data_IF_761852475808
#
_entry.id   IF_761852475808
#
_cell.length_a   1.000
_cell.length_b   1.000
_cell.length_c   1.000
_cell.angle_alpha   90.00
_cell.angle_beta   90.00
_cell.angle_gamma   90.00
#
_symmetry.space_group_name_H-M   'P 1'
#
loop_
_entity.id
_entity.type
_entity.pdbx_description
1 polymer ?
#
# COMPACT_ATOMS: atom_id res chain seq x y z
N UNK A 1 5.11 8.38 -16.82
CA UNK A 1 6.30 7.76 -17.58
C UNK A 1 7.39 9.35 -17.74
N UNK A 2 7.10 10.24 -18.62
CA UNK A 2 7.77 11.49 -19.31
C UNK A 2 8.81 11.85 -18.20
N UNK A 3 8.53 12.00 -17.40
CA UNK A 3 9.33 12.72 -15.77
C UNK A 3 10.51 12.08 -15.32
N UNK A 4 10.24 10.81 -15.15
CA UNK A 4 10.97 10.02 -13.90
C UNK A 4 11.30 8.30 -14.97
N UNK A 5 10.83 8.36 -15.94
CA UNK A 5 10.50 6.94 -16.87
C UNK A 5 9.65 5.82 -16.36
N UNK A 6 9.88 4.24 -17.36
CA UNK A 6 9.16 3.35 -16.99
C UNK A 6 10.07 2.45 -15.93
N UNK A 7 11.34 2.75 -15.84
CA UNK A 7 12.06 1.96 -14.63
C UNK A 7 11.64 2.47 -13.16
N UNK A 8 10.62 3.50 -13.29
CA UNK A 8 10.38 4.10 -12.33
C UNK A 8 8.53 4.12 -11.94
N UNK A 9 7.96 4.33 -12.79
CA UNK A 9 6.81 4.02 -13.01
C UNK A 9 6.24 3.15 -13.46
N UNK A 10 6.19 1.87 -13.70
CA UNK A 10 5.58 0.78 -13.63
C UNK A 10 3.98 0.57 -13.89
N UNK A 11 3.51 0.38 -15.40
CA UNK A 11 2.28 -0.17 -15.10
C UNK A 11 2.29 -1.97 -15.10
N UNK A 12 1.39 -2.19 -14.08
CA UNK A 12 1.39 -3.94 -13.73
C UNK A 12 -0.13 -4.37 -14.81
N UNK A 13 0.29 -6.03 -14.86
CA UNK A 13 -0.91 -6.91 -15.41
C UNK A 13 -1.89 -7.04 -14.13
N UNK A 14 -3.43 -6.95 -14.98
CA UNK A 14 -4.21 -7.14 -13.53
C UNK A 14 -4.30 -8.32 -12.55
N UNK A 15 -3.67 -7.76 -11.13
CA UNK A 15 -3.27 -9.12 -10.60
C UNK A 15 -2.92 -8.29 -8.78
N UNK A 16 -3.87 -8.11 -8.66
CA UNK A 16 -3.04 -7.40 -6.92
C UNK A 16 -2.00 -8.35 -5.94
N UNK A 17 -2.72 -9.92 -6.39
CA UNK A 17 -1.48 -10.03 -5.36
C UNK A 17 -0.23 -10.37 -6.47
N UNK A 18 0.16 -10.45 -7.23
CA UNK A 18 1.26 -10.48 -8.42
C UNK A 18 2.19 -9.15 -7.69
N UNK A 19 1.46 -7.74 -8.12
CA UNK A 19 1.99 -6.93 -8.22
C UNK A 19 2.16 -6.29 -6.85
N UNK A 20 1.49 -6.57 -6.05
CA UNK A 20 2.05 -6.37 -4.15
C UNK A 20 2.75 -7.09 -4.08
N UNK A 21 3.09 -8.25 -4.29
CA UNK A 21 4.02 -9.72 -4.12
C UNK A 21 5.40 -8.61 -4.24
N UNK A 22 5.16 -8.71 -6.00
CA UNK A 22 6.53 -7.89 -6.71
C UNK A 22 7.22 -6.04 -5.85
N UNK A 23 6.35 -4.99 -5.30
CA UNK A 23 6.65 -4.34 -4.00
C UNK A 23 7.16 -4.78 -3.22
N UNK A 24 6.21 -5.58 -2.64
CA UNK A 24 7.33 -5.97 -1.29
C UNK A 24 8.04 -6.81 -1.49
N UNK A 25 8.57 -7.40 -1.94
CA UNK A 25 9.73 -7.93 -2.54
C UNK A 25 10.92 -7.37 -2.72
N UNK A 26 10.65 -6.29 -3.74
CA UNK A 26 11.43 -5.05 -3.95
C UNK A 26 11.59 -4.03 -2.61
N UNK A 27 10.58 -4.11 -1.51
CA UNK A 27 10.69 -3.42 -0.57
C UNK A 27 11.87 -4.01 0.19
N UNK A 28 11.71 -5.38 0.34
CA UNK A 28 13.05 -6.32 1.17
C UNK A 28 13.99 -6.35 0.50
N UNK A 29 14.61 -5.37 -1.24
CA UNK A 29 15.48 -6.00 -1.93
C UNK A 29 16.19 -4.11 -1.48
N UNK A 30 15.26 -3.75 -0.54
CA UNK A 30 16.21 -2.03 -0.65
C UNK A 30 15.49 -0.93 -1.04
N UNK A 31 14.49 -1.37 -2.16
CA UNK A 31 13.39 -0.04 -2.36
C UNK A 31 12.63 -0.01 -2.06
N UNK A 32 12.10 1.08 -2.23
CA UNK A 32 11.03 2.33 -1.27
C UNK A 32 9.60 2.31 -2.60
N UNK A 33 8.79 1.24 -2.56
CA UNK A 33 7.88 1.01 -3.24
C UNK A 33 6.43 2.03 -3.24
N UNK A 34 5.77 2.43 -3.97
CA UNK A 34 4.76 3.14 -3.64
C UNK A 34 3.73 2.17 -4.35
N UNK A 35 2.80 1.32 -4.03
CA UNK A 35 2.13 -0.04 -4.36
C UNK A 35 0.42 0.60 -4.72
N UNK A 36 0.13 1.17 -5.88
CA UNK A 36 -1.46 1.74 -6.13
C UNK A 36 -2.19 0.56 -6.14
N UNK A 37 -3.83 0.86 -6.31
CA UNK A 37 -4.71 0.13 -5.78
C UNK A 37 -5.79 0.43 -6.91
N UNK A 38 -6.46 0.41 -7.87
CA UNK A 38 -7.43 0.85 -8.16
C UNK A 38 -8.11 1.64 -7.93
N UNK A 39 -9.34 0.22 -6.76
CA UNK A 39 -9.60 0.90 -5.25
C UNK A 39 -9.20 -0.09 -4.35
N UNK A 40 -9.14 0.86 -3.00
CA UNK A 40 -8.82 -0.02 -1.90
C UNK A 40 -9.34 -1.53 -1.61
N UNK A 41 -10.43 -1.65 -2.48
CA UNK A 41 -11.19 -2.48 -2.29
C UNK A 41 -10.79 -3.81 -2.82
N UNK A 42 -9.87 -3.88 -3.67
CA UNK A 42 -9.36 -5.00 -4.09
C UNK A 42 -8.12 -5.37 -3.92
N UNK A 43 -7.43 -4.63 -2.71
CA UNK A 43 -6.35 -4.95 -1.49
C UNK A 43 -6.85 -6.04 -0.84
N UNK A 44 -8.05 -6.68 -1.09
CA UNK A 44 -8.01 -7.74 -0.31
C UNK A 44 -7.96 -8.94 -1.83
N UNK A 45 -7.89 -8.78 -2.56
CA UNK A 45 -6.99 -10.22 -3.67
C UNK A 45 -5.31 -10.33 -3.14
N UNK A 46 -4.79 -9.50 -2.32
CA UNK A 46 -3.83 -9.20 -2.19
C UNK A 46 -3.42 -9.46 -0.46
N UNK A 47 -4.06 -9.36 -0.06
CA UNK A 47 -4.51 -9.19 1.76
C UNK A 47 -2.91 -10.31 2.28
N UNK A 48 -2.54 -11.18 1.84
CA UNK A 48 -1.56 -12.18 2.26
C UNK A 48 0.06 -11.10 2.04
N UNK A 49 0.00 -10.76 1.21
CA UNK A 49 1.07 -9.78 1.06
C UNK A 49 1.23 -8.74 2.14
N UNK A 50 0.30 -8.13 1.69
CA UNK A 50 0.00 -6.56 3.28
C UNK A 50 0.21 -7.04 4.56
N UNK A 51 -0.65 -8.02 4.92
CA UNK A 51 -0.68 -8.81 6.01
C UNK A 51 0.66 -8.94 6.35
N UNK A 52 0.55 -10.51 5.93
CA UNK A 52 1.77 -11.38 6.61
C UNK A 52 3.03 -11.54 5.94
N UNK A 53 3.35 -10.79 4.76
CA UNK A 53 4.65 -10.70 4.03
C UNK A 53 4.76 -9.22 4.92
N UNK A 54 4.29 -7.84 3.96
CA UNK A 54 4.88 -6.59 5.06
C UNK A 54 4.92 -6.02 6.07
N UNK A 55 3.61 -6.57 7.06
CA UNK A 55 3.49 -6.18 8.45
C UNK A 55 4.10 -7.07 9.23
N UNK A 56 4.78 -8.27 9.01
CA UNK A 56 4.81 -9.07 9.93
C UNK A 56 6.44 -9.55 10.00
N UNK A 57 6.82 -9.41 8.80
CA UNK A 57 8.39 -9.67 8.58
C UNK A 57 9.48 -8.74 9.01
N UNK A 58 9.17 -7.72 9.79
CA UNK A 58 9.84 -7.03 10.66
C UNK A 58 10.15 -7.50 12.17
N UNK A 59 8.99 -7.94 12.92
CA UNK A 59 8.74 -8.54 13.88
C UNK A 59 9.60 -10.14 13.77
N UNK A 60 8.77 -10.89 12.63
CA UNK A 60 9.21 -12.14 12.35
C UNK A 60 10.97 -12.37 12.21
N UNK A 61 11.67 -11.14 12.04
CA UNK A 61 12.81 -11.04 11.32
C UNK A 61 13.61 -10.92 12.34
N UNK A 62 13.07 -10.46 13.80
CA UNK A 62 13.89 -10.23 15.22
C UNK A 62 14.37 -8.61 14.59
N UNK A 63 13.62 -7.70 13.98
CA UNK A 63 14.16 -6.07 13.45
C UNK A 63 15.32 -6.25 12.39
N UNK A 64 15.58 -7.32 11.72
CA UNK A 64 16.60 -7.68 10.39
C UNK A 64 15.91 -7.15 9.07
N UNK A 65 14.90 -7.43 9.27
CA UNK A 65 14.20 -6.76 7.25
C UNK A 65 13.14 -5.92 7.82
N UNK A 66 13.06 -4.45 7.37
CA UNK A 66 12.11 -3.74 7.49
C UNK A 66 11.75 -4.13 5.82
N UNK A 67 10.05 -3.21 5.98
CA UNK A 67 9.13 -3.33 4.42
C UNK A 67 9.23 -1.77 4.65
N UNK A 68 9.74 -1.29 4.26
CA UNK A 68 9.39 0.16 3.47
C UNK A 68 8.85 0.71 2.90
N UNK A 69 7.42 0.09 2.22
CA UNK A 69 6.18 0.09 0.84
C UNK A 69 5.75 1.38 1.59
N UNK A 70 4.41 1.92 1.03
CA UNK A 70 3.30 3.09 0.49
C UNK A 70 2.56 1.87 0.21
N UNK A 71 1.01 1.47 0.36
CA UNK A 71 -0.04 0.78 -0.33
C UNK A 71 -0.87 2.22 -0.34
N UNK A 72 -1.67 2.23 -1.82
CA UNK A 72 -2.49 3.47 -1.14
C UNK A 72 -3.37 3.52 -2.27
N UNK A 73 -4.89 3.92 -2.54
CA UNK A 73 -5.77 3.68 -3.29
C UNK A 73 -7.07 4.59 -2.96
N UNK A 74 -7.79 4.86 -3.46
CA UNK A 74 -9.60 5.23 -3.09
C UNK A 74 -10.10 4.70 -2.59
N UNK A 75 -10.59 4.77 -1.36
CA UNK A 75 -10.94 4.02 -0.39
C UNK A 75 -12.39 4.64 0.40
N UNK A 76 -13.53 4.01 0.37
CA UNK A 76 -15.07 4.33 1.20
C UNK A 76 -15.83 4.67 -0.15
N UNK A 77 -17.16 5.37 0.05
CA UNK A 77 -17.75 5.97 -0.97
C UNK A 77 -17.78 6.16 -1.96
N UNK A 78 -17.78 5.84 -3.03
CA UNK A 78 -17.68 7.11 -4.53
C UNK A 78 -19.32 7.30 -5.04
N UNK A 79 -19.14 8.28 -5.91
CA UNK A 79 -20.00 7.76 -6.62
C UNK A 79 -20.68 7.30 -7.85
N UNK A 80 -21.79 6.23 -7.81
CA UNK A 80 -22.19 5.54 -9.12
C UNK A 80 -21.10 4.34 -9.54
N UNK A 81 -20.48 3.82 -8.20
CA UNK A 81 -19.62 2.69 -8.56
C UNK A 81 -19.75 1.04 -7.70
N UNK A 82 -20.83 1.31 -7.16
CA UNK A 82 -21.59 0.03 -7.12
C UNK A 82 -20.79 -0.46 -5.57
N UNK A 83 -21.43 -1.55 -4.99
CA UNK A 83 -21.13 -2.11 -4.02
C UNK A 83 -19.43 -2.56 -3.94
N UNK A 84 -19.05 -3.49 -4.75
CA UNK A 84 -17.39 -3.44 -4.51
C UNK A 84 -16.24 -2.65 -4.29
N UNK A 85 -16.52 -1.22 -4.81
CA UNK A 85 -16.03 0.02 -5.05
C UNK A 85 -16.16 0.94 -3.48
N UNK A 86 -17.02 0.68 -2.56
CA UNK A 86 -17.62 1.65 -1.89
C UNK A 86 -17.47 1.41 -0.31
N UNK A 87 -16.41 0.31 0.10
CA UNK A 87 -15.75 -0.27 1.31
C UNK A 87 -15.00 0.53 1.84
N UNK A 88 -15.45 0.55 2.73
CA UNK A 88 -14.09 1.52 3.76
C UNK A 88 -13.68 0.18 4.97
N UNK A 89 -12.14 0.22 4.50
CA UNK A 89 -10.95 -0.98 5.04
C UNK A 89 -10.49 0.08 5.79
N UNK A 90 -10.42 0.70 6.27
CA UNK A 90 -9.49 1.72 7.01
C UNK A 90 -9.43 0.91 8.08
N UNK A 91 -10.41 0.53 9.04
CA UNK A 91 -10.75 0.05 10.01
C UNK A 91 -10.25 -1.18 10.11
N UNK A 92 -10.12 -2.21 9.68
CA UNK A 92 -9.68 -2.96 9.04
C UNK A 92 -8.63 -3.43 9.29
N UNK A 93 -7.74 -2.91 8.10
CA UNK A 93 -6.31 -2.87 8.31
C UNK A 93 -5.84 -2.19 9.51
N UNK A 94 -6.50 -0.94 10.11
CA UNK A 94 -5.73 -0.35 11.17
C UNK A 94 -5.78 -1.78 12.55
N UNK A 95 -6.98 -2.97 12.34
CA UNK A 95 -6.54 -3.71 13.18
C UNK A 95 -5.93 -4.82 13.48
N UNK A 96 -4.74 -4.93 12.09
CA UNK A 96 -3.95 -5.41 11.95
C UNK A 96 -2.38 -4.93 12.42
N UNK A 97 -1.87 -5.55 13.25
CA UNK A 97 -0.27 -5.24 13.98
C UNK A 97 0.77 -5.22 12.63
N UNK A 98 0.88 -4.02 13.03
CA UNK A 98 1.86 -4.01 11.96
C UNK A 98 2.18 -3.01 10.62
N UNK A 99 0.98 -2.80 10.62
CA UNK A 99 0.01 -1.38 9.60
C UNK A 99 0.48 -0.11 10.18
N UNK A 100 1.00 0.77 9.45
CA UNK A 100 0.31 2.08 9.83
C UNK A 100 -0.39 2.63 8.92
N UNK A 101 -1.92 2.65 9.26
CA UNK A 101 -3.32 3.06 8.46
C UNK A 101 -3.35 4.36 8.61
N UNK A 102 -3.06 5.33 7.61
CA UNK A 102 -4.08 6.72 7.26
C UNK A 102 -5.10 7.00 6.44
N UNK A 103 -5.86 7.95 6.85
CA UNK A 103 -6.67 8.60 6.02
C UNK A 103 -6.59 9.54 5.69
N UNK A 104 -6.30 10.59 4.47
CA UNK A 104 -6.51 11.78 4.86
C UNK A 104 -7.53 12.26 3.91
N UNK A 105 -7.45 13.84 4.63
CA UNK A 105 -9.35 14.46 4.20
C UNK A 105 -9.22 15.86 3.46
N UNK A 106 -7.80 16.47 3.66
CA UNK A 106 -7.68 17.65 2.97
C UNK A 106 -6.29 17.72 1.77
N UNK A 107 -6.20 18.21 0.90
CA UNK A 107 -5.71 17.97 -0.10
C UNK A 107 -3.64 18.59 0.07
N UNK A 108 -4.04 18.87 1.67
CA UNK A 108 -2.58 19.97 2.24
C UNK A 108 -2.48 18.10 3.16
N UNK A 109 -3.23 17.23 3.91
CA UNK A 109 -3.09 16.54 4.23
C UNK A 109 -2.87 15.40 3.00
N UNK A 110 -3.14 14.92 2.77
CA UNK A 110 -2.64 14.05 1.50
C UNK A 110 -0.88 14.40 1.12
N UNK A 111 -0.80 15.65 0.20
CA UNK A 111 0.60 15.78 0.18
C UNK A 111 1.44 15.61 1.64
N UNK A 112 1.04 16.00 2.84
CA UNK A 112 1.62 16.05 3.65
C UNK A 112 2.05 14.21 4.63
N UNK A 113 0.97 13.53 4.39
CA UNK A 113 0.83 13.01 5.37
C UNK A 113 1.70 11.61 3.98
N UNK A 114 1.42 11.36 2.75
CA UNK A 114 1.98 10.70 1.60
C UNK A 114 3.93 10.84 1.74
N UNK A 115 4.15 12.65 1.55
CA UNK A 115 5.42 12.25 2.23
C UNK A 115 5.82 11.90 3.21
N UNK A 116 5.16 11.74 4.45
CA UNK A 116 5.88 10.97 5.29
C UNK A 116 5.93 9.98 5.01
N UNK A 117 4.90 8.89 5.17
CA UNK A 117 4.65 7.88 4.73
C UNK A 117 5.84 7.27 3.91
N UNK A 118 6.05 7.93 2.74
CA UNK A 118 6.87 7.40 2.03
C UNK A 118 8.30 7.53 1.99
N UNK A 119 8.45 7.89 3.60
CA UNK A 119 9.34 8.09 4.67
C UNK A 119 9.89 7.66 5.81
N UNK A 120 8.86 6.83 6.04
CA UNK A 120 8.51 5.88 6.60
C UNK A 120 9.39 4.43 6.82
N UNK A 121 9.82 3.77 7.51
CA UNK A 121 10.37 2.62 7.36
C UNK A 121 9.51 1.50 7.27
N UNK A 122 8.50 1.53 7.83
CA UNK A 122 7.15 0.68 8.04
C UNK A 122 6.18 0.88 6.90
N UNK A 123 5.41 -0.22 7.12
CA UNK A 123 4.44 -0.23 6.09
C UNK A 123 3.29 0.23 6.38
#
# INVERSE_FOLDING_TARGET
MRKFGESRVIDTPITEAGFCGLAVGAAFAGLRPICEFMTYNFSMQCIDQIINSAAKTYYMSAGQLNCPIVFRGPNGAAAGVAAQHSQDFTVWYAHCPGLKVVAPFSAEDAKGLLKSAVRDDNP
#
